data_IF_316959581946
#
_entry.id   IF_316959581946
#
_cell.length_a   1.000
_cell.length_b   1.000
_cell.length_c   1.000
_cell.angle_alpha   90.00
_cell.angle_beta   90.00
_cell.angle_gamma   90.00
#
_symmetry.space_group_name_H-M   'P 1'
#
loop_
_entity.id
_entity.type
_entity.pdbx_description
1 polymer ?
#
# COMPACT_ATOMS: atom_id res chain seq x y z
N UNK A 1 -80.10 -20.64 -36.20
CA UNK A 1 -78.50 -21.24 -36.44
C UNK A 1 -77.73 -20.54 -36.53
N UNK A 2 -76.65 -21.23 -35.40
CA UNK A 2 -75.56 -21.00 -35.30
C UNK A 2 -75.14 -20.33 -34.17
N UNK A 3 -74.24 -21.37 -32.47
CA UNK A 3 -73.30 -20.58 -32.21
C UNK A 3 -73.18 -19.83 -31.18
N UNK A 4 -72.94 -19.68 -30.20
CA UNK A 4 -72.36 -19.09 -28.82
C UNK A 4 -70.52 -19.00 -28.71
N UNK A 5 -69.75 -18.24 -28.90
CA UNK A 5 -68.25 -18.21 -28.59
C UNK A 5 -67.65 -17.52 -27.33
N UNK A 6 -67.16 -18.22 -26.39
CA UNK A 6 -66.49 -18.05 -25.28
C UNK A 6 -66.53 -16.50 -24.86
N UNK A 7 -66.88 -16.24 -23.86
CA UNK A 7 -66.04 -15.51 -22.96
C UNK A 7 -64.83 -15.54 -22.09
N UNK A 8 -63.97 -14.78 -22.08
CA UNK A 8 -62.60 -14.51 -21.73
C UNK A 8 -62.30 -13.28 -21.71
N UNK A 9 -62.63 -12.61 -20.01
CA UNK A 9 -61.91 -11.39 -20.10
C UNK A 9 -61.18 -11.24 -18.65
N UNK A 10 -60.02 -11.48 -19.27
CA UNK A 10 -58.85 -11.30 -17.97
C UNK A 10 -58.72 -9.89 -16.85
N UNK A 11 -58.41 -10.56 -15.75
CA UNK A 11 -58.32 -9.35 -14.71
C UNK A 11 -56.87 -9.25 -14.83
N UNK A 12 -57.64 -7.52 -14.98
CA UNK A 12 -55.82 -7.00 -14.96
C UNK A 12 -56.14 -6.36 -12.95
N UNK A 13 -54.77 -7.16 -12.57
CA UNK A 13 -54.24 -6.63 -11.17
C UNK A 13 -53.51 -5.25 -11.34
N UNK A 14 -54.00 -4.73 -10.99
CA UNK A 14 -53.23 -3.23 -10.66
C UNK A 14 -52.31 -3.34 -9.44
N UNK A 15 -51.28 -3.87 -9.70
CA UNK A 15 -49.64 -3.55 -8.67
C UNK A 15 -49.54 -2.13 -8.54
N UNK A 16 -50.04 -1.29 -7.39
CA UNK A 16 -49.59 -0.20 -7.26
C UNK A 16 -48.04 -0.40 -6.56
N UNK A 17 -46.97 0.12 -7.30
CA UNK A 17 -45.73 0.00 -7.05
C UNK A 17 -45.41 1.12 -6.28
N UNK A 18 -45.19 1.24 -5.18
CA UNK A 18 -44.26 1.90 -3.81
C UNK A 18 -43.24 1.77 -4.24
N UNK A 19 -42.49 3.56 -4.89
CA UNK A 19 -41.21 4.02 -4.97
C UNK A 19 -40.37 3.68 -3.50
N UNK A 20 -39.70 2.40 -3.71
CA UNK A 20 -38.76 2.38 -3.05
C UNK A 20 -37.65 3.28 -3.29
N UNK A 21 -37.68 4.26 -2.50
CA UNK A 21 -36.38 6.03 -2.29
C UNK A 21 -34.84 4.44 -2.08
N UNK A 22 -34.02 4.78 -2.73
CA UNK A 22 -32.79 4.30 -2.31
C UNK A 22 -32.14 4.72 -0.62
N UNK A 23 -32.19 3.64 0.24
CA UNK A 23 -31.63 4.26 1.51
C UNK A 23 -30.36 4.88 1.12
N UNK A 24 -30.74 6.06 1.62
CA UNK A 24 -28.85 6.54 1.67
C UNK A 24 -28.38 6.24 2.73
N UNK A 25 -27.62 5.47 2.66
CA UNK A 25 -26.16 4.16 3.31
C UNK A 25 -25.92 5.78 4.27
N UNK A 26 -25.93 6.09 5.42
CA UNK A 26 -25.39 7.19 6.25
C UNK A 26 -24.13 7.09 6.06
N UNK A 27 -22.59 8.01 5.43
CA UNK A 27 -21.72 7.83 5.77
C UNK A 27 -21.31 6.90 6.95
N UNK A 28 -20.41 6.15 6.72
CA UNK A 28 -19.73 5.58 7.72
C UNK A 28 -18.57 6.27 8.70
N UNK A 29 -18.80 6.82 9.68
CA UNK A 29 -18.00 6.85 10.46
C UNK A 29 -16.61 6.44 10.92
N UNK A 30 -15.12 6.74 9.79
CA UNK A 30 -14.02 6.38 9.81
C UNK A 30 -12.78 6.58 11.23
N UNK A 31 -13.10 7.63 11.72
CA UNK A 31 -12.30 8.13 12.57
C UNK A 31 -11.67 7.44 13.73
N UNK A 32 -11.84 6.31 13.59
CA UNK A 32 -11.36 5.14 14.94
C UNK A 32 -10.75 4.05 14.13
N UNK A 33 -10.79 3.67 13.00
CA UNK A 33 -10.45 2.48 12.37
C UNK A 33 -9.46 2.07 11.85
N UNK A 34 -8.17 3.50 11.94
CA UNK A 34 -6.91 2.86 12.52
C UNK A 34 -6.34 2.16 13.44
N UNK A 35 -6.51 1.79 14.47
CA UNK A 35 -6.14 1.21 15.63
C UNK A 35 -6.70 -0.04 15.30
N UNK A 36 -7.79 -1.03 14.76
CA UNK A 36 -8.05 -1.94 14.40
C UNK A 36 -7.39 -2.53 13.23
N UNK A 37 -7.05 -1.93 12.29
CA UNK A 37 -6.26 -2.25 11.15
C UNK A 37 -4.71 -2.03 11.10
N UNK A 38 -4.45 -1.16 11.95
CA UNK A 38 -2.84 -1.28 12.59
C UNK A 38 -2.47 -2.32 12.88
N UNK A 39 -3.27 -3.10 14.53
CA UNK A 39 -3.38 -4.08 14.97
C UNK A 39 -3.15 -5.50 13.93
N UNK A 40 -4.41 -5.70 13.33
CA UNK A 40 -4.10 -6.60 12.21
C UNK A 40 -2.94 -6.94 11.44
N UNK A 41 -2.77 -5.99 11.20
CA UNK A 41 -1.32 -6.10 10.06
C UNK A 41 -0.25 -6.22 10.30
N UNK A 42 0.04 -5.57 11.84
CA UNK A 42 1.31 -5.77 13.11
C UNK A 42 1.44 -7.37 13.41
N UNK A 43 -0.02 -7.73 13.70
CA UNK A 43 -0.29 -8.98 14.23
C UNK A 43 -0.16 -10.34 13.21
N UNK A 44 -0.54 -9.59 11.92
CA UNK A 44 -0.12 -10.74 10.82
C UNK A 44 1.67 -10.39 10.20
N UNK A 45 2.16 -9.53 10.62
CA UNK A 45 3.77 -9.38 10.77
C UNK A 45 4.06 -10.10 11.23
N UNK A 46 4.11 -9.78 12.83
CA UNK A 46 4.19 -10.76 14.18
C UNK A 46 4.34 -12.17 13.54
N UNK A 47 3.24 -12.71 13.17
CA UNK A 47 2.69 -14.20 13.11
C UNK A 47 3.63 -14.83 12.43
N UNK A 48 3.68 -13.94 11.28
CA UNK A 48 4.47 -14.49 9.89
C UNK A 48 6.29 -14.44 9.78
N UNK A 49 6.53 -13.34 10.49
CA UNK A 49 7.94 -13.40 10.46
C UNK A 49 8.36 -14.52 11.92
N UNK A 50 7.55 -14.59 12.79
CA UNK A 50 7.75 -15.86 14.23
C UNK A 50 7.70 -17.03 13.62
N UNK A 51 6.89 -17.48 12.37
CA UNK A 51 6.83 -18.63 11.93
C UNK A 51 8.52 -19.14 11.11
N UNK A 52 8.97 -17.75 10.47
CA UNK A 52 10.35 -17.87 9.75
C UNK A 52 11.32 -18.01 10.86
N UNK A 53 11.34 -17.17 11.93
CA UNK A 53 12.23 -17.64 12.95
C UNK A 53 12.56 -18.83 13.75
N UNK A 54 11.28 -19.52 13.91
CA UNK A 54 11.40 -20.89 14.36
C UNK A 54 11.27 -20.53 16.57
N UNK A 55 11.37 -21.78 16.59
CA UNK A 55 11.16 -21.30 18.03
C UNK A 55 12.47 -21.88 18.60
N UNK A 56 13.84 -22.21 17.79
CA UNK A 56 14.73 -22.15 17.99
C UNK A 56 15.68 -20.54 17.92
N UNK A 57 17.01 -20.87 18.80
CA UNK A 57 17.89 -19.83 19.22
C UNK A 57 18.14 -19.30 17.62
N UNK A 58 18.05 -17.68 17.12
CA UNK A 58 18.38 -17.03 16.02
C UNK A 58 19.73 -16.92 16.18
N UNK A 59 20.71 -17.22 15.35
CA UNK A 59 22.07 -17.32 15.61
C UNK A 59 22.82 -16.05 14.71
N UNK A 60 22.01 -15.65 13.94
CA UNK A 60 22.22 -14.49 13.14
C UNK A 60 21.04 -13.51 12.99
N UNK A 61 21.25 -12.55 12.31
CA UNK A 61 20.74 -11.40 11.91
C UNK A 61 19.61 -12.26 10.94
N UNK A 62 18.38 -11.33 10.96
CA UNK A 62 17.19 -11.83 9.95
C UNK A 62 16.89 -10.63 9.41
N UNK A 63 16.68 -10.65 8.05
CA UNK A 63 16.11 -8.78 7.61
C UNK A 63 15.33 -9.67 7.01
N UNK A 64 13.89 -8.68 6.61
CA UNK A 64 12.59 -8.98 6.09
C UNK A 64 11.83 -7.15 5.82
N UNK A 65 11.47 -7.35 4.23
CA UNK A 65 10.70 -6.54 3.50
C UNK A 65 9.59 -6.58 3.38
N UNK A 66 8.61 -6.05 3.65
CA UNK A 66 7.32 -6.03 3.79
C UNK A 66 6.78 -4.57 2.48
N UNK A 67 6.49 -5.35 1.22
CA UNK A 67 5.76 -4.48 0.61
C UNK A 67 4.33 -4.01 0.79
N UNK A 68 3.81 -2.59 0.36
CA UNK A 68 1.87 -2.16 0.73
C UNK A 68 1.65 -1.39 -0.62
N UNK A 69 0.41 -1.45 -0.23
CA UNK A 69 -0.42 -0.30 -1.21
C UNK A 69 -1.34 -0.50 -0.14
N UNK A 70 -1.49 1.23 -0.98
CA UNK A 70 -3.45 1.44 -0.69
C UNK A 70 -4.08 2.03 -1.57
N UNK A 71 -5.34 1.59 -2.17
CA UNK A 71 -6.07 2.18 -3.04
C UNK A 71 -6.86 2.12 -3.01
N UNK A 72 -8.32 2.98 -3.81
CA UNK A 72 -9.59 3.42 -3.66
C UNK A 72 -10.17 2.56 -4.58
N UNK A 73 -11.40 2.40 -4.52
CA UNK A 73 -12.20 1.30 -6.05
C UNK A 73 -11.91 1.72 -7.26
N UNK A 74 -11.57 3.20 -7.47
CA UNK A 74 -11.38 3.48 -8.98
C UNK A 74 -9.94 3.75 -9.01
N UNK A 75 -8.93 3.14 -8.51
CA UNK A 75 -7.86 3.35 -8.46
C UNK A 75 -7.37 4.65 -8.56
N UNK A 76 -7.67 5.72 -8.48
CA UNK A 76 -7.52 7.70 -8.21
C UNK A 76 -5.88 7.37 -7.77
N UNK A 77 -5.05 7.38 -8.52
CA UNK A 77 -3.96 8.00 -8.14
C UNK A 77 -3.76 9.19 -6.88
N UNK A 78 -4.91 9.69 -7.08
CA UNK A 78 -4.59 11.09 -5.38
C UNK A 78 -4.91 10.29 -4.16
N UNK A 79 -4.97 8.82 -4.30
CA UNK A 79 -5.84 8.28 -3.49
C UNK A 79 -5.04 6.48 -3.62
N UNK A 80 -4.13 6.74 -4.10
CA UNK A 80 -3.52 5.92 -4.43
C UNK A 80 -2.02 5.66 -3.40
N UNK A 81 -1.38 4.67 -2.66
CA UNK A 81 -0.20 5.19 -2.38
C UNK A 81 0.84 3.26 -2.16
N UNK A 82 2.43 3.85 -2.09
CA UNK A 82 3.21 2.45 -2.38
C UNK A 82 4.35 3.01 -1.73
N UNK A 83 4.35 1.44 -0.76
CA UNK A 83 5.16 2.14 0.51
C UNK A 83 5.72 0.48 1.15
N UNK A 84 6.93 0.64 1.67
CA UNK A 84 7.42 -0.37 2.09
C UNK A 84 8.06 -0.28 3.56
N UNK A 85 7.58 -1.66 4.96
CA UNK A 85 8.08 -1.81 6.09
C UNK A 85 9.34 -2.41 5.89
N UNK A 86 10.47 -2.19 6.41
CA UNK A 86 11.91 -3.31 6.69
C UNK A 86 12.17 -3.16 8.13
N UNK A 87 12.79 -4.67 8.28
CA UNK A 87 12.93 -5.61 9.74
C UNK A 87 14.00 -5.85 9.72
N UNK A 88 14.92 -5.67 11.05
CA UNK A 88 16.20 -6.58 11.10
C UNK A 88 15.94 -7.27 12.64
N UNK A 89 15.53 -8.23 12.55
CA UNK A 89 14.99 -9.13 13.67
C UNK A 89 16.87 -9.61 14.20
N UNK A 90 17.43 -9.25 15.60
CA UNK A 90 18.73 -9.74 16.08
C UNK A 90 18.85 -10.73 16.58
N UNK A 91 19.99 -11.27 16.10
CA UNK A 91 20.75 -12.70 17.01
C UNK A 91 20.26 -12.53 18.41
N UNK A 92 20.32 -13.36 18.78
CA UNK A 92 20.04 -13.67 20.25
C UNK A 92 21.44 -13.90 20.87
N UNK A 93 22.28 -14.89 20.44
CA UNK A 93 23.54 -14.68 21.04
C UNK A 93 24.59 -13.89 20.82
N UNK A 94 24.54 -12.39 20.37
CA UNK A 94 25.27 -11.24 19.86
C UNK A 94 24.79 -10.31 20.78
N UNK A 95 25.50 -9.39 21.53
CA UNK A 95 25.15 -8.16 21.44
C UNK A 95 25.05 -7.20 20.65
N UNK A 96 23.33 -6.69 20.57
CA UNK A 96 22.96 -5.86 19.21
C UNK A 96 23.81 -4.68 18.75
N UNK A 97 24.28 -4.22 18.10
CA UNK A 97 24.98 -3.25 17.16
C UNK A 97 23.61 -2.21 16.66
N UNK A 98 23.09 -1.58 17.20
CA UNK A 98 22.10 -0.85 16.73
C UNK A 98 22.72 -0.19 15.41
N UNK A 99 21.59 -0.19 14.45
CA UNK A 99 21.46 1.00 13.24
C UNK A 99 21.92 1.92 13.95
N UNK A 100 22.68 3.31 13.74
CA UNK A 100 22.35 4.85 13.81
C UNK A 100 21.14 5.14 13.64
N UNK A 101 20.13 5.87 13.87
CA UNK A 101 18.80 6.48 14.33
C UNK A 101 17.62 5.74 14.15
N UNK A 102 17.96 4.57 14.13
CA UNK A 102 16.87 3.11 14.39
C UNK A 102 16.90 3.12 16.06
N UNK A 103 15.41 2.87 16.57
CA UNK A 103 15.19 2.11 17.46
C UNK A 103 14.99 0.81 18.01
N UNK A 104 15.40 0.37 18.63
CA UNK A 104 15.45 -1.42 19.35
C UNK A 104 13.93 -1.30 19.37
N UNK A 105 13.13 -2.50 19.14
CA UNK A 105 12.23 -2.64 20.05
C UNK A 105 11.98 -4.04 20.19
N UNK A 106 11.18 -4.47 21.22
CA UNK A 106 11.05 -5.92 21.90
C UNK A 106 9.75 -6.68 21.32
N UNK A 107 9.97 -7.89 20.89
CA UNK A 107 8.65 -8.72 21.15
C UNK A 107 9.11 -10.11 21.56
N UNK A 108 8.27 -10.32 22.69
CA UNK A 108 8.63 -11.94 22.94
C UNK A 108 9.80 -11.76 24.12
N UNK A 109 10.83 -12.57 23.37
CA UNK A 109 12.10 -12.77 23.71
C UNK A 109 12.94 -12.23 22.44
N UNK A 110 12.46 -11.78 21.56
CA UNK A 110 13.44 -11.25 20.33
C UNK A 110 13.42 -9.42 20.52
N UNK A 111 14.29 -8.69 20.14
CA UNK A 111 14.84 -7.38 19.72
C UNK A 111 15.15 -7.44 18.24
N UNK A 112 14.43 -6.24 17.52
CA UNK A 112 14.50 -5.86 16.11
C UNK A 112 14.44 -4.23 16.01
N UNK A 113 14.85 -4.08 15.12
CA UNK A 113 14.71 -2.55 14.31
C UNK A 113 13.81 -2.39 13.26
N UNK A 114 12.89 -1.41 13.31
CA UNK A 114 11.77 -1.57 11.87
C UNK A 114 11.44 -0.10 11.85
N UNK A 115 11.44 -0.30 10.23
CA UNK A 115 11.32 1.76 9.82
C UNK A 115 10.34 1.28 8.60
N UNK A 116 10.04 2.37 8.06
CA UNK A 116 8.80 2.45 6.87
C UNK A 116 9.34 3.51 6.36
N UNK A 117 9.71 3.47 4.89
CA UNK A 117 9.58 4.33 3.75
C UNK A 117 7.94 4.46 2.96
N UNK A 118 7.87 5.45 3.49
CA UNK A 118 6.52 6.10 3.16
C UNK A 118 6.56 7.05 2.64
N UNK A 119 7.02 7.52 1.29
CA UNK A 119 6.84 9.00 0.89
C UNK A 119 6.08 9.57 0.46
N UNK A 120 5.52 10.52 1.28
CA UNK A 120 4.41 11.44 0.82
C UNK A 120 4.60 13.40 1.17
N UNK A 121 3.88 13.50 0.62
CA UNK A 121 3.78 15.39 1.13
C UNK A 121 4.52 15.58 2.66
N UNK A 122 4.74 16.65 3.00
CA UNK A 122 5.01 16.58 4.49
C UNK A 122 3.36 16.96 5.50
N UNK A 123 2.37 17.97 4.63
CA UNK A 123 1.49 18.01 5.06
C UNK A 123 0.15 17.32 4.51
N UNK A 124 0.14 16.22 4.00
CA UNK A 124 -0.35 15.27 3.53
C UNK A 124 -1.22 14.60 4.71
N UNK A 125 -1.32 14.70 6.03
CA UNK A 125 -1.81 14.20 7.15
C UNK A 125 -3.24 15.92 7.70
N UNK A 126 -2.80 17.20 6.98
CA UNK A 126 -3.45 17.91 7.02
C UNK A 126 -4.11 17.67 5.91
N UNK A 127 -3.63 17.90 4.59
CA UNK A 127 -4.32 18.30 3.39
C UNK A 127 -3.81 17.27 2.27
N UNK A 128 -4.90 15.74 2.41
CA UNK A 128 -4.73 15.02 1.55
C UNK A 128 -5.19 15.01 0.50
N UNK A 129 -5.26 16.17 -0.34
CA UNK A 129 -5.54 16.45 -1.44
C UNK A 129 -3.90 16.49 -2.25
N UNK A 130 -3.96 15.19 -2.84
CA UNK A 130 -2.80 15.06 -3.57
C UNK A 130 -2.97 15.38 -4.85
N UNK A 131 -2.41 16.17 -5.73
CA UNK A 131 -1.89 16.55 -6.95
C UNK A 131 -1.30 15.82 -7.67
N UNK A 132 -1.69 15.09 -8.57
CA UNK A 132 -1.10 14.24 -9.49
C UNK A 132 -0.96 14.70 -11.02
N UNK A 133 -1.90 15.08 -11.30
CA UNK A 133 -2.01 15.83 -12.91
C UNK A 133 -2.77 17.36 -12.91
N UNK A 134 -2.55 18.05 -12.73
CA UNK A 134 -2.89 18.92 -13.23
C UNK A 134 -2.79 19.95 -14.79
N UNK A 135 -3.78 20.60 -15.03
CA UNK A 135 -3.29 21.26 -16.73
C UNK A 135 -3.79 20.54 -17.76
N UNK A 136 -3.57 20.89 -19.20
CA UNK A 136 -3.92 20.23 -20.56
C UNK A 136 -3.28 19.23 -20.94
N UNK A 137 -3.47 17.86 -21.34
CA UNK A 137 -3.11 17.07 -21.47
C UNK A 137 -1.57 16.24 -20.57
N UNK A 138 -1.77 16.94 -19.18
CA UNK A 138 -0.74 16.87 -18.46
C UNK A 138 -0.50 15.07 -17.83
N UNK A 139 -1.63 14.27 -18.35
CA UNK A 139 -1.07 12.71 -17.92
C UNK A 139 -0.52 12.23 -19.11
N UNK A 140 -0.29 13.26 -20.53
CA UNK A 140 0.49 12.46 -21.91
C UNK A 140 1.50 13.32 -21.80
N UNK A 141 1.73 14.44 -21.58
CA UNK A 141 2.58 15.84 -21.85
C UNK A 141 3.36 15.98 -20.58
N UNK A 142 4.09 15.34 -19.83
CA UNK A 142 5.00 15.76 -18.33
C UNK A 142 4.48 17.10 -18.13
N UNK A 143 5.26 18.15 -19.35
CA UNK A 143 5.93 19.27 -19.26
C UNK A 143 4.71 20.17 -19.25
N UNK A 144 3.23 19.37 -19.08
CA UNK A 144 2.29 20.39 -19.14
C UNK A 144 1.48 20.27 -18.12
N UNK A 145 1.90 19.13 -16.93
CA UNK A 145 1.66 19.26 -15.22
C UNK A 145 1.86 20.39 -14.53
N UNK A 146 1.31 21.05 -14.29
CA UNK A 146 1.50 22.18 -13.36
C UNK A 146 1.14 22.03 -11.53
N UNK A 147 0.67 20.81 -11.56
CA UNK A 147 0.76 20.15 -9.62
C UNK A 147 2.10 20.78 -9.87
N UNK A 148 2.48 20.89 -8.22
CA UNK A 148 3.80 22.05 -7.33
C UNK A 148 4.32 20.60 -7.04
N UNK A 149 5.97 20.95 -6.59
CA UNK A 149 7.13 20.10 -5.89
C UNK A 149 6.55 20.47 -4.46
N UNK A 150 6.59 19.99 -3.82
CA UNK A 150 6.26 19.92 -2.10
C UNK A 150 7.49 19.13 -1.03
N UNK A 151 7.57 19.57 -0.04
CA UNK A 151 8.77 19.14 0.59
C UNK A 151 7.83 17.64 0.97
N UNK A 152 8.35 16.60 0.94
CA UNK A 152 8.35 14.96 1.41
C UNK A 152 8.43 15.01 3.03
N UNK A 153 7.97 13.57 3.09
CA UNK A 153 7.91 13.25 4.53
C UNK A 153 7.87 11.48 4.41
N UNK A 154 8.60 11.03 4.81
CA UNK A 154 8.56 9.67 5.88
C UNK A 154 7.71 9.14 6.24
N UNK A 155 6.38 9.18 6.44
CA UNK A 155 5.60 8.89 7.24
C UNK A 155 6.25 7.21 7.63
N UNK A 156 5.78 7.12 9.21
CA UNK A 156 5.53 6.23 10.08
C UNK A 156 4.85 4.56 10.05
N UNK A 157 4.88 3.05 10.03
CA UNK A 157 3.40 2.65 9.11
C UNK A 157 2.18 2.97 9.77
N UNK A 158 2.38 3.49 11.15
CA UNK A 158 1.00 3.77 11.68
C UNK A 158 0.66 5.11 11.51
N UNK A 159 1.04 6.14 11.15
CA UNK A 159 1.03 7.01 10.32
C UNK A 159 0.08 6.70 9.31
N UNK A 160 1.31 6.02 7.88
CA UNK A 160 0.43 5.34 6.89
C UNK A 160 -0.89 4.53 6.99
N UNK A 161 -1.19 4.29 7.43
CA UNK A 161 -2.22 2.99 7.68
C UNK A 161 -3.36 3.83 8.34
N UNK A 162 -3.08 4.87 8.61
CA UNK A 162 -4.06 6.45 9.26
C UNK A 162 -4.41 6.81 8.02
N UNK A 163 -3.75 7.35 7.54
CA UNK A 163 -3.61 7.67 6.42
C UNK A 163 -5.06 6.98 5.16
N UNK A 164 -4.32 5.71 5.16
CA UNK A 164 -5.22 4.66 4.19
C UNK A 164 -6.72 5.10 4.85
N UNK A 165 -6.84 4.99 6.19
CA UNK A 165 -8.49 4.78 6.66
C UNK A 165 -9.19 5.92 6.79
N UNK A 166 -8.23 7.30 6.74
CA UNK A 166 -8.68 8.57 6.32
C UNK A 166 -9.52 8.46 4.90
N UNK A 167 -8.94 7.68 4.27
CA UNK A 167 -9.24 7.67 2.32
C UNK A 167 -10.08 6.75 2.10
N UNK A 168 -10.93 5.81 3.49
CA UNK A 168 -11.52 4.59 2.80
C UNK A 168 -11.25 3.59 2.19
N UNK A 169 -9.74 3.67 2.15
CA UNK A 169 -8.79 2.91 1.08
C UNK A 169 -8.71 1.20 1.63
N UNK A 170 -8.91 0.22 0.58
CA UNK A 170 -8.22 -1.42 1.33
C UNK A 170 -6.26 -0.90 1.15
N UNK A 171 -6.36 -1.62 1.73
CA UNK A 171 -4.70 -1.86 1.99
C UNK A 171 -4.84 -3.18 2.25
N UNK A 172 -3.47 -3.38 1.00
CA UNK A 172 -2.67 -4.68 0.40
C UNK A 172 -1.22 -4.88 0.88
N UNK A 173 -1.21 -6.15 1.93
CA UNK A 173 0.48 -6.60 1.90
C UNK A 173 0.62 -7.60 1.29
N UNK A 174 2.11 -7.16 0.81
CA UNK A 174 3.08 -8.44 0.08
C UNK A 174 3.95 -9.05 1.01
N UNK A 175 4.23 -10.38 1.46
CA UNK A 175 4.90 -11.42 2.49
C UNK A 175 4.52 -11.43 3.86
N UNK A 176 5.39 -10.73 5.06
CA UNK A 176 7.36 -10.47 4.71
C UNK A 176 7.79 -11.63 4.36
N UNK A 177 9.10 -11.03 3.70
CA UNK A 177 9.81 -11.80 2.49
C UNK A 177 11.28 -11.66 3.22
N UNK A 178 11.90 -12.44 3.40
CA UNK A 178 13.07 -12.69 3.75
C UNK A 178 14.27 -11.90 2.85
N UNK A 179 15.04 -11.27 3.20
CA UNK A 179 16.03 -10.27 2.22
C UNK A 179 17.67 -10.27 3.25
N UNK A 180 18.57 -9.97 2.69
CA UNK A 180 20.04 -10.31 2.66
C UNK A 180 20.15 -8.96 3.43
N UNK A 181 21.07 -8.91 3.93
CA UNK A 181 21.74 -7.49 4.74
C UNK A 181 21.89 -6.41 3.99
N UNK A 182 22.72 -7.00 2.82
CA UNK A 182 22.70 -5.67 1.87
C UNK A 182 21.25 -5.12 1.37
N UNK A 183 20.51 -5.67 0.95
CA UNK A 183 18.64 -5.01 0.86
C UNK A 183 18.43 -4.15 2.18
N UNK A 184 18.56 -4.67 3.19
CA UNK A 184 18.30 -3.48 4.66
C UNK A 184 19.08 -2.70 4.83
N UNK A 185 20.85 -2.47 4.18
CA UNK A 185 21.46 -1.44 4.48
C UNK A 185 21.55 -0.48 3.22
N UNK A 186 20.72 -0.55 1.89
CA UNK A 186 20.51 0.13 0.62
C UNK A 186 18.74 0.48 1.69
N UNK A 187 17.76 0.27 2.30
CA UNK A 187 16.74 0.66 2.17
C UNK A 187 17.26 1.55 4.08
N UNK A 188 18.07 1.79 4.48
CA UNK A 188 18.62 2.37 5.65
C UNK A 188 19.21 3.58 4.85
N UNK A 189 19.99 3.69 3.88
CA UNK A 189 20.54 4.48 2.99
C UNK A 189 19.63 5.21 1.97
N UNK A 190 18.35 4.55 2.12
CA UNK A 190 17.45 5.18 0.95
C UNK A 190 16.18 5.83 2.40
N UNK A 191 16.23 5.72 3.36
CA UNK A 191 15.35 6.24 4.49
C UNK A 191 16.49 7.14 4.85
N UNK A 192 17.24 7.57 5.11
CA UNK A 192 18.05 8.84 5.50
C UNK A 192 18.34 9.48 4.43
N UNK A 193 18.59 9.41 2.94
CA UNK A 193 18.68 10.17 1.94
C UNK A 193 17.26 11.06 1.26
N UNK A 194 15.99 10.34 1.82
CA UNK A 194 14.78 10.98 2.02
C UNK A 194 14.75 12.04 2.97
N UNK A 195 14.57 11.51 4.01
CA UNK A 195 14.83 12.06 5.85
C UNK A 195 15.33 12.97 5.70
N UNK A 196 16.93 13.18 5.14
CA UNK A 196 17.80 14.30 4.67
C UNK A 196 17.31 15.86 4.12
N UNK A 197 16.00 15.49 3.79
CA UNK A 197 15.24 16.67 2.96
C UNK A 197 15.64 17.02 1.84
N UNK A 198 17.13 16.70 0.66
CA UNK A 198 17.11 17.03 -0.16
C UNK A 198 17.03 16.82 -1.43
N UNK A 199 15.62 15.74 -1.35
CA UNK A 199 14.95 14.96 -2.22
C UNK A 199 13.67 15.52 -1.83
N UNK A 200 12.54 16.42 -2.84
CA UNK A 200 11.07 16.67 -2.15
C UNK A 200 10.72 15.45 -3.02
N UNK A 201 8.93 15.50 -2.62
CA UNK A 201 7.84 15.00 -3.15
C UNK A 201 7.44 15.52 -4.63
N UNK A 202 7.14 14.22 -5.35
CA UNK A 202 6.09 14.44 -6.55
C UNK A 202 5.46 13.80 -7.32
N UNK A 203 4.14 13.68 -7.02
CA UNK A 203 3.53 12.01 -7.67
C UNK A 203 3.83 11.60 -9.19
N UNK A 204 3.85 13.05 -9.71
CA UNK A 204 4.16 12.56 -11.15
C UNK A 204 5.75 13.04 -11.44
N UNK A 205 6.72 12.59 -11.18
CA UNK A 205 8.00 12.80 -11.15
C UNK A 205 8.77 12.91 -12.19
N UNK A 206 8.29 12.16 -13.56
CA UNK A 206 9.42 11.92 -14.78
C UNK A 206 9.93 13.14 -15.03
N UNK A 207 10.20 14.49 -15.39
CA UNK A 207 11.07 15.38 -15.26
C UNK A 207 12.01 15.42 -14.22
N UNK A 208 11.63 15.44 -13.06
CA UNK A 208 12.54 15.57 -12.08
C UNK A 208 13.26 15.02 -11.24
N UNK A 209 13.13 13.29 -12.14
CA UNK A 209 14.27 12.26 -11.79
C UNK A 209 15.49 12.40 -12.04
N UNK A 210 15.87 13.04 -13.07
CA UNK A 210 17.33 13.17 -14.27
C UNK A 210 17.97 14.15 -13.13
N UNK A 211 17.13 15.18 -12.36
CA UNK A 211 18.27 15.81 -11.66
C UNK A 211 18.44 15.86 -10.16
N UNK A 212 17.65 15.01 -9.83
CA UNK A 212 17.51 14.13 -8.60
C UNK A 212 16.35 14.84 -7.71
N UNK A 213 15.51 15.98 -8.12
CA UNK A 213 15.40 17.26 -7.48
C UNK A 213 13.89 16.66 -6.53
N UNK A 214 12.65 16.27 -7.14
CA UNK A 214 12.07 15.26 -6.76
C UNK A 214 11.39 13.57 -6.94
N UNK A 215 10.65 13.06 -6.18
CA UNK A 215 10.61 11.59 -6.72
C UNK A 215 8.84 11.19 -5.96
N UNK A 216 8.43 10.15 -6.36
CA UNK A 216 6.83 9.76 -6.17
C UNK A 216 7.13 8.76 -5.32
N UNK A 217 6.37 8.57 -4.40
CA UNK A 217 5.95 7.35 -3.40
C UNK A 217 6.67 5.90 -3.93
N UNK A 218 5.98 5.63 -5.14
CA UNK A 218 6.44 4.01 -5.72
C UNK A 218 7.92 4.29 -6.58
N UNK A 219 9.24 5.60 -6.59
CA UNK A 219 10.18 5.84 -6.67
C UNK A 219 10.87 5.53 -5.13
N UNK A 220 10.39 6.24 -4.45
CA UNK A 220 10.91 6.26 -3.12
C UNK A 220 11.05 5.01 -2.58
N UNK A 221 10.49 3.72 -2.61
CA UNK A 221 10.30 2.68 -2.50
C UNK A 221 11.05 1.44 -3.96
N UNK A 222 11.07 2.17 -4.56
CA UNK A 222 11.28 0.83 -6.07
C UNK A 222 12.80 1.45 -6.06
N UNK A 223 13.77 0.31 -6.38
CA UNK A 223 15.16 -0.02 -6.78
C UNK A 223 16.01 0.88 -5.79
N UNK A 224 16.32 0.27 -4.26
CA UNK A 224 16.87 0.56 -2.82
C UNK A 224 17.86 1.69 -3.51
N UNK A 225 19.23 1.05 -4.38
CA UNK A 225 20.40 1.43 -5.05
C UNK A 225 19.48 2.49 -6.52
N UNK A 226 18.64 2.14 -6.92
CA UNK A 226 18.30 2.55 -8.52
C UNK A 226 17.80 4.19 -8.23
N UNK A 227 17.48 5.49 -8.22
CA UNK A 227 16.36 6.08 -7.95
C UNK A 227 15.24 5.86 -8.53
N UNK A 228 15.28 5.47 -9.88
CA UNK A 228 14.32 5.27 -11.06
C UNK A 228 14.36 4.37 -12.00
N UNK A 229 13.27 3.33 -11.51
CA UNK A 229 12.91 2.54 -12.45
C UNK A 229 12.31 2.53 -13.55
N UNK A 230 12.23 2.12 -14.97
CA UNK A 230 11.43 2.49 -15.80
C UNK A 230 10.06 1.51 -15.80
N UNK A 231 9.11 1.74 -15.51
CA UNK A 231 7.71 0.74 -15.61
C UNK A 231 6.40 1.87 -16.06
N UNK A 232 5.10 0.95 -16.09
CA UNK A 232 3.86 1.68 -16.36
C UNK A 232 3.53 1.57 -18.25
N UNK A 233 2.54 1.80 -18.91
CA UNK A 233 2.51 1.99 -20.11
C UNK A 233 3.37 2.30 -20.85
N UNK A 234 3.71 1.90 -21.83
CA UNK A 234 4.95 2.27 -22.87
C UNK A 234 6.51 3.23 -21.53
N UNK A 235 6.80 2.43 -20.14
CA UNK A 235 7.35 2.92 -19.42
C UNK A 235 7.28 4.07 -18.79
N UNK A 236 6.03 5.00 -18.95
CA UNK A 236 5.64 6.08 -18.52
C UNK A 236 5.73 6.25 -16.77
N UNK A 237 5.31 5.32 -16.26
CA UNK A 237 5.05 5.15 -15.06
C UNK A 237 2.97 5.27 -14.50
N UNK A 238 2.39 5.62 -16.02
CA UNK A 238 1.12 5.47 -16.04
C UNK A 238 0.15 4.34 -15.26
N UNK A 239 -0.88 4.38 -14.71
CA UNK A 239 -1.49 3.04 -13.76
C UNK A 239 -0.51 2.45 -13.22
N UNK A 240 0.71 3.45 -12.79
CA UNK A 240 1.67 1.97 -11.34
C UNK A 240 1.79 2.92 -10.31
N UNK A 241 0.47 3.30 -9.79
CA UNK A 241 0.21 3.65 -8.23
C UNK A 241 -0.79 2.47 -7.73
N UNK A 242 -0.63 2.61 -6.25
CA UNK A 242 -1.47 1.62 -5.61
C UNK A 242 -0.90 0.29 -5.12
N UNK A 243 -1.74 -0.67 -5.97
CA UNK A 243 -1.69 -1.79 -6.06
C UNK A 243 -0.56 -2.48 -7.06
N UNK A 244 -0.72 -1.64 -8.27
CA UNK A 244 -0.40 -2.11 -9.75
C UNK A 244 1.34 -1.46 -9.46
N UNK A 245 1.36 -0.54 -9.04
CA UNK A 245 2.99 0.57 -8.54
C UNK A 245 3.49 -0.97 -7.38
N UNK A 246 3.35 -1.17 -6.72
CA UNK A 246 3.81 -2.25 -5.53
C UNK A 246 4.10 -3.06 -6.04
N UNK A 247 3.08 -4.26 -6.78
CA UNK A 247 3.31 -5.46 -7.77
C UNK A 247 4.67 -4.68 -8.74
N UNK A 248 4.29 -4.23 -9.16
CA UNK A 248 5.84 -3.65 -10.29
C UNK A 248 6.92 -3.60 -9.69
N UNK A 249 7.50 -2.71 -8.45
CA UNK A 249 8.32 -3.30 -7.50
C UNK A 249 8.69 -4.71 -6.93
N UNK A 250 7.97 -5.11 -6.30
CA UNK A 250 8.13 -6.51 -6.38
C UNK A 250 8.71 -7.63 -7.73
N UNK A 251 8.01 -7.47 -8.66
CA UNK A 251 8.53 -7.45 -9.73
C UNK A 251 10.11 -7.06 -10.23
N UNK A 252 10.58 -6.23 -9.67
CA UNK A 252 11.76 -5.27 -10.58
C UNK A 252 12.68 -6.19 -9.31
N UNK A 253 12.30 -6.61 -7.95
CA UNK A 253 13.73 -6.79 -6.89
C UNK A 253 13.51 -8.44 -7.28
N UNK A 254 12.71 -9.19 -8.08
CA UNK A 254 12.88 -10.51 -8.20
C UNK A 254 14.00 -10.44 -10.02
N UNK A 255 13.11 -9.54 -10.85
CA UNK A 255 13.82 -10.02 -12.11
C UNK A 255 14.64 -9.25 -12.66
N UNK A 256 15.84 -7.91 -12.07
CA UNK A 256 16.53 -6.99 -12.30
C UNK A 256 17.22 -7.53 -11.66
N UNK A 257 18.84 -7.92 -12.81
CA UNK A 257 20.23 -8.41 -12.33
C UNK A 257 20.55 -7.39 -10.76
N UNK A 258 20.78 -6.41 -10.75
CA UNK A 258 21.24 -5.80 -9.49
C UNK A 258 20.53 -5.89 -8.23
N UNK A 259 19.62 -6.33 -8.34
CA UNK A 259 18.32 -7.00 -7.13
C UNK A 259 18.33 -8.39 -7.01
N UNK A 260 19.10 -9.44 -8.00
CA UNK A 260 18.52 -10.15 -7.84
C UNK A 260 19.39 -10.95 -6.73
N UNK A 261 18.59 -11.91 -5.81
CA UNK A 261 19.12 -12.52 -4.74
C UNK A 261 18.66 -11.38 -3.73
N UNK A 262 18.27 -10.02 -3.67
CA UNK A 262 17.40 -9.53 -2.46
C UNK A 262 16.67 -10.11 -1.55
N UNK A 263 15.52 -10.75 -1.89
CA UNK A 263 14.90 -11.14 -1.58
C UNK A 263 15.28 -12.61 -1.91
N UNK A 264 15.27 -13.69 -0.98
CA UNK A 264 15.83 -15.13 -0.40
C UNK A 264 14.80 -15.84 -0.90
N UNK A 265 13.31 -15.27 -0.86
CA UNK A 265 12.23 -16.20 -1.37
C UNK A 265 11.71 -16.20 -2.39
N UNK A 266 11.13 -16.95 -3.50
CA UNK A 266 10.37 -16.71 -4.54
C UNK A 266 9.19 -15.67 -4.42
N UNK A 267 9.06 -15.09 -5.16
CA UNK A 267 7.39 -14.15 -5.02
C UNK A 267 6.84 -14.39 -5.94
N UNK A 268 5.69 -14.92 -5.53
CA UNK A 268 3.94 -14.33 -6.25
C UNK A 268 3.31 -13.58 -6.03
N UNK A 269 3.53 -12.51 -7.42
CA UNK A 269 2.53 -11.50 -6.43
C UNK A 269 1.44 -11.31 -6.65
N UNK A 270 0.86 -12.23 -7.21
CA UNK A 270 -0.75 -12.57 -7.28
C UNK A 270 -1.46 -12.99 -5.78
N UNK A 271 -0.51 -14.01 -5.76
CA UNK A 271 -0.52 -15.41 -4.62
C UNK A 271 -0.18 -14.87 -3.15
N UNK A 272 1.42 -14.12 -2.97
CA UNK A 272 1.66 -13.79 -1.79
C UNK A 272 0.36 -12.21 -1.00
N UNK A 273 -0.25 -12.01 -1.98
CA UNK A 273 -0.79 -10.44 -1.52
C UNK A 273 -2.00 -10.89 -0.75
N UNK A 274 -2.17 -10.13 0.86
CA UNK A 274 -3.01 -10.31 1.57
C UNK A 274 -3.67 -8.71 1.43
N UNK A 275 -5.02 -8.66 1.99
CA UNK A 275 -5.82 -7.50 1.40
C UNK A 275 -6.34 -7.49 3.12
N UNK A 276 -6.58 -5.97 4.03
CA UNK A 276 -7.40 -5.86 4.98
C UNK A 276 -8.31 -4.67 3.98
N UNK A 277 -9.76 -4.81 5.01
CA UNK A 277 -10.65 -4.31 4.00
C UNK A 277 -11.68 -4.24 5.36
N UNK A 278 -12.49 -2.66 5.05
CA UNK A 278 -13.40 -2.56 6.34
C UNK A 278 -14.88 -2.92 5.97
N UNK A 279 -15.05 -3.96 6.74
CA UNK A 279 -16.51 -4.14 7.41
C UNK A 279 -16.78 -3.62 8.51
N UNK A 280 -18.36 -3.06 8.43
CA UNK A 280 -18.91 -2.30 10.16
C UNK A 280 -18.67 -3.63 11.14
N UNK A 281 -19.25 -5.27 10.63
CA UNK A 281 -19.13 -6.31 11.34
C UNK A 281 -18.77 -7.51 10.84
N UNK A 282 -18.05 -8.66 11.22
CA UNK A 282 -17.85 -9.91 10.63
C UNK A 282 -18.73 -10.26 9.87
N UNK A 283 -18.61 -11.01 8.44
CA UNK A 283 -19.25 -10.88 7.79
C UNK A 283 -19.99 -9.89 7.15
N UNK A 284 -20.15 -8.48 7.43
CA UNK A 284 -20.92 -7.37 6.65
C UNK A 284 -20.44 -7.38 4.98
N UNK A 285 -21.33 -6.61 3.93
CA UNK A 285 -20.79 -6.29 3.03
C UNK A 285 -19.43 -5.59 3.18
N UNK A 286 -18.38 -5.48 2.16
CA UNK A 286 -17.13 -5.04 2.34
C UNK A 286 -17.12 -4.01 0.88
N UNK A 287 -17.01 -2.72 1.26
CA UNK A 287 -17.48 -1.84 0.28
C UNK A 287 -16.91 -1.67 -0.61
N UNK A 288 -15.25 -2.19 -0.50
CA UNK A 288 -14.40 -2.72 -1.60
C UNK A 288 -13.20 -3.55 -1.21
N UNK A 289 -13.25 -4.70 -1.94
CA UNK A 289 -12.34 -5.69 -1.72
C UNK A 289 -11.09 -6.26 -2.89
N UNK A 290 -9.97 -5.26 -3.34
CA UNK A 290 -9.01 -5.36 -4.51
C UNK A 290 -8.28 -6.92 -4.55
N UNK A 291 -8.85 -8.02 -3.34
CA UNK A 291 -8.12 -8.97 -2.94
C UNK A 291 -9.24 -10.51 -3.20
N UNK A 292 -8.63 -11.74 -3.44
CA UNK A 292 -9.31 -13.00 -3.25
C UNK A 292 -9.05 -13.09 -2.12
N UNK A 293 -8.29 -12.64 -1.07
CA UNK A 293 -8.34 -12.90 0.30
C UNK A 293 -7.94 -11.82 1.15
N UNK A 294 -8.62 -11.40 2.22
CA UNK A 294 -8.80 -10.23 2.76
C UNK A 294 -9.12 -10.82 4.26
N UNK A 295 -8.29 -9.83 5.22
CA UNK A 295 -9.40 -9.76 7.12
C UNK A 295 -10.00 -8.88 6.74
N UNK A 296 -11.37 -8.91 7.32
CA UNK A 296 -12.42 -7.91 7.37
C UNK A 296 -11.71 -6.94 9.11
N UNK A 297 -11.78 -5.46 8.30
CA UNK A 297 -11.63 -4.62 9.95
C UNK A 297 -12.92 -3.96 9.85
N UNK A 298 -13.16 -3.99 11.63
CA UNK A 298 -14.93 -3.21 12.15
C UNK A 298 -13.96 -3.42 13.16
N UNK A 299 -15.55 -2.32 14.05
CA UNK A 299 -15.48 -2.14 15.65
C UNK A 299 -16.28 -3.30 15.92
#
# INVERSE_FOLDING_TARGET
>A
MKTPLARLFATLGFLVAVPIAPAVAGDVDFSSYDVPLYEQIVNRIKAKVSARLGEETNTRDRFFIIPFAYEDRGNHPEHSHSFISVIRVLADTKEPEPTAGLKIQKYKNREFEAFTISWLPEDFMTNPNLCVFDGPLSRTIPKNNKCPVSPGHNFNLEETIKLAVLQKNAVVMWGPYEIREGGFDRAVKRKELLDGGTIKYRADDRLYQKDKVAISCFHAMAGLEEIFPKGGFLGTGLKMWGINGTARVLIEYTEKPSNRQLLLEPVDVKKDRYGFVYAPAANDPVPYNPVKTASAYGR
#
